data_IF_622910380764
#
_entry.id   IF_622910380764
#
_cell.length_a   1.000
_cell.length_b   1.000
_cell.length_c   1.000
_cell.angle_alpha   90.00
_cell.angle_beta   90.00
_cell.angle_gamma   90.00
#
_symmetry.space_group_name_H-M   'P 1'
#
loop_
_entity.id
_entity.type
_entity.pdbx_description
1 polymer ?
#
# COMPACT_ATOMS: atom_id res chain seq x y z
N UNK A 1 11.87 -20.43 4.06
CA UNK A 1 13.35 -20.17 3.22
C UNK A 1 14.78 -19.89 4.36
N UNK A 2 15.58 -21.12 4.37
CA UNK A 2 17.02 -20.90 5.40
C UNK A 2 18.38 -20.53 4.58
N UNK A 3 18.57 -19.16 5.02
CA UNK A 3 19.41 -18.17 4.29
C UNK A 3 21.05 -18.72 5.56
N UNK A 4 21.93 -19.16 5.27
CA UNK A 4 22.65 -19.64 6.68
C UNK A 4 23.28 -18.70 7.46
N UNK A 5 22.94 -18.56 8.67
CA UNK A 5 23.22 -17.74 9.42
C UNK A 5 23.98 -16.36 9.12
N UNK A 6 23.16 -15.24 9.36
CA UNK A 6 23.42 -13.86 10.19
C UNK A 6 22.44 -13.37 10.75
N UNK A 7 22.71 -13.20 12.83
CA UNK A 7 21.51 -12.61 12.95
C UNK A 7 21.66 -11.14 12.66
N UNK A 8 20.22 -10.62 12.47
CA UNK A 8 19.62 -9.46 12.79
C UNK A 8 19.84 -8.26 11.46
N UNK A 9 19.56 -9.04 10.22
CA UNK A 9 18.63 -8.48 9.27
C UNK A 9 17.53 -9.39 8.46
N UNK A 10 16.82 -9.09 8.62
CA UNK A 10 15.36 -9.21 8.18
C UNK A 10 15.53 -9.87 6.42
N UNK A 11 16.09 -11.13 6.46
CA UNK A 11 16.67 -11.46 5.30
C UNK A 11 15.63 -12.13 4.18
N UNK A 12 15.45 -11.45 3.13
CA UNK A 12 14.63 -11.33 2.41
C UNK A 12 15.25 -11.33 0.66
N UNK A 13 14.38 -11.65 -0.39
CA UNK A 13 14.50 -12.25 -1.61
C UNK A 13 14.50 -13.61 -1.80
N UNK A 14 15.18 -14.21 -3.05
CA UNK A 14 15.31 -15.52 -3.60
C UNK A 14 16.01 -16.53 -2.44
N UNK A 15 15.62 -17.61 -2.41
CA UNK A 15 16.43 -18.27 -1.55
C UNK A 15 15.96 -19.99 -1.83
N UNK A 16 16.76 -20.98 -0.88
CA UNK A 16 16.50 -22.51 -1.04
C UNK A 16 15.69 -22.82 0.53
N UNK A 17 14.73 -23.55 0.45
CA UNK A 17 14.30 -24.36 1.45
C UNK A 17 14.67 -25.47 1.53
N UNK A 18 14.70 -26.39 2.74
CA UNK A 18 15.05 -27.34 2.72
C UNK A 18 13.76 -28.25 3.75
N UNK A 19 13.63 -29.85 2.94
CA UNK A 19 12.75 -30.84 3.76
C UNK A 19 12.87 -32.09 3.87
N UNK A 20 12.68 -32.23 5.90
CA UNK A 20 13.13 -33.09 5.37
C UNK A 20 11.58 -34.39 5.19
N UNK A 21 11.87 -35.70 4.47
CA UNK A 21 11.10 -36.28 3.91
C UNK A 21 10.90 -37.52 4.55
N UNK A 22 9.74 -37.90 5.29
CA UNK A 22 9.63 -39.36 5.94
C UNK A 22 8.62 -40.53 5.39
N UNK A 23 8.81 -41.59 4.53
CA UNK A 23 8.07 -42.75 4.71
C UNK A 23 7.15 -42.90 5.89
N UNK A 24 5.46 -42.93 5.57
CA UNK A 24 4.17 -43.22 6.76
C UNK A 24 3.98 -44.38 5.65
N UNK A 25 3.31 -44.87 6.50
CA UNK A 25 2.09 -46.29 6.55
C UNK A 25 0.93 -45.29 6.03
N UNK A 26 -0.06 -45.55 5.03
CA UNK A 26 -0.97 -45.24 4.49
C UNK A 26 -2.09 -45.62 5.15
N UNK A 27 -2.03 -46.39 6.44
CA UNK A 27 -3.15 -46.68 7.34
C UNK A 27 -2.26 -46.52 8.56
N UNK A 28 -3.22 -45.00 9.48
CA UNK A 28 -2.14 -44.45 10.88
C UNK A 28 -0.84 -43.80 11.02
N UNK A 29 -0.08 -43.78 9.48
CA UNK A 29 0.51 -42.91 9.80
C UNK A 29 1.61 -42.31 10.28
N UNK A 30 2.05 -44.34 10.33
CA UNK A 30 3.50 -44.10 11.51
C UNK A 30 4.52 -44.39 10.46
N UNK A 31 5.64 -44.16 10.73
CA UNK A 31 6.90 -43.66 10.19
C UNK A 31 7.68 -45.01 9.73
N UNK A 32 7.78 -45.33 8.47
CA UNK A 32 8.52 -46.58 7.61
C UNK A 32 9.50 -46.33 8.13
N UNK A 33 10.76 -47.32 7.15
CA UNK A 33 11.71 -47.58 6.50
C UNK A 33 11.45 -47.17 5.67
N UNK A 34 12.60 -45.80 5.13
CA UNK A 34 12.75 -45.43 3.71
C UNK A 34 12.68 -46.42 2.51
N UNK A 35 13.26 -47.45 3.00
CA UNK A 35 13.02 -48.26 1.69
C UNK A 35 11.78 -48.60 1.20
N UNK A 36 10.32 -48.61 2.21
CA UNK A 36 8.96 -49.25 2.00
C UNK A 36 8.64 -48.24 0.68
N UNK A 37 9.02 -47.05 0.64
CA UNK A 37 8.49 -45.82 -0.08
C UNK A 37 9.46 -45.73 -1.46
N UNK A 38 10.00 -46.75 -1.64
CA UNK A 38 10.75 -47.08 -2.93
C UNK A 38 10.71 -47.03 -4.52
N UNK A 39 9.25 -47.40 -4.46
CA UNK A 39 8.35 -47.93 -5.43
C UNK A 39 7.93 -46.64 -6.23
N UNK A 40 7.58 -45.68 -5.30
CA UNK A 40 7.42 -44.02 -5.80
C UNK A 40 9.22 -43.27 -5.88
N UNK A 41 8.95 -42.39 -6.50
CA UNK A 41 10.54 -41.46 -6.46
C UNK A 41 9.95 -40.28 -5.73
N UNK A 42 11.01 -40.19 -4.12
CA UNK A 42 10.64 -38.81 -3.24
C UNK A 42 10.92 -37.25 -3.90
N UNK A 43 9.51 -37.35 -3.12
CA UNK A 43 9.86 -35.45 -3.70
C UNK A 43 11.16 -34.73 -3.73
N UNK A 44 11.20 -33.48 -4.00
CA UNK A 44 12.61 -32.88 -4.35
C UNK A 44 12.69 -32.56 -2.34
N UNK A 45 13.53 -32.66 -1.53
CA UNK A 45 14.10 -32.01 -0.54
C UNK A 45 14.19 -30.76 -0.76
N UNK A 46 14.85 -30.20 -1.70
CA UNK A 46 14.99 -28.51 -1.91
C UNK A 46 14.30 -28.11 -2.44
N UNK A 47 13.73 -26.98 -2.58
CA UNK A 47 12.58 -26.22 -3.05
C UNK A 47 13.30 -24.61 -3.04
N UNK A 48 12.83 -24.01 -4.46
CA UNK A 48 13.46 -22.21 -4.42
C UNK A 48 11.82 -21.85 -3.81
N UNK A 49 12.28 -20.88 -2.93
CA UNK A 49 11.08 -20.05 -2.48
C UNK A 49 11.88 -18.89 -2.33
N UNK A 50 11.07 -17.65 -1.87
CA UNK A 50 10.96 -16.29 -2.05
C UNK A 50 10.64 -15.47 -1.39
N UNK A 51 11.31 -14.55 -0.38
CA UNK A 51 10.66 -13.90 0.93
C UNK A 51 10.32 -12.28 0.65
N UNK A 52 9.17 -11.67 0.41
CA UNK A 52 9.14 -10.56 0.00
C UNK A 52 9.95 -9.49 0.75
N UNK A 53 10.43 -8.67 -0.15
CA UNK A 53 11.51 -7.64 0.94
C UNK A 53 10.77 -6.70 1.27
N UNK A 54 10.86 -6.08 2.30
CA UNK A 54 10.14 -4.75 3.13
C UNK A 54 10.71 -3.41 2.47
N UNK A 55 10.01 -3.07 1.97
CA UNK A 55 10.55 -1.65 1.22
C UNK A 55 9.35 -0.55 1.91
N UNK A 56 10.07 0.28 2.18
CA UNK A 56 9.12 1.23 2.54
C UNK A 56 8.47 2.58 1.84
N UNK A 57 7.52 3.18 1.95
CA UNK A 57 6.58 3.46 0.94
C UNK A 57 7.55 4.66 0.53
N UNK A 58 7.72 5.07 -0.46
CA UNK A 58 7.68 6.14 -1.09
C UNK A 58 6.98 7.08 -1.79
N UNK A 59 7.27 8.64 -1.49
CA UNK A 59 6.14 9.31 -2.15
C UNK A 59 6.09 10.27 -3.12
N UNK A 60 5.89 10.48 -3.98
CA UNK A 60 6.60 11.92 -5.20
C UNK A 60 6.51 12.68 -4.44
N UNK A 61 6.87 14.07 -5.35
CA UNK A 61 6.62 15.41 -4.92
C UNK A 61 5.38 15.78 -4.60
N UNK A 62 5.02 17.04 -3.93
CA UNK A 62 3.66 17.53 -3.77
C UNK A 62 3.24 18.08 -5.18
N UNK A 63 1.92 17.80 -6.10
CA UNK A 63 1.17 18.63 -6.55
C UNK A 63 1.35 20.06 -6.48
N UNK A 64 1.09 20.75 -7.27
CA UNK A 64 0.44 22.38 -7.21
C UNK A 64 -0.74 22.55 -6.10
N UNK A 65 -1.00 23.49 -5.37
CA UNK A 65 -1.60 23.78 -4.52
C UNK A 65 -2.65 24.24 -5.33
N UNK A 66 -4.14 23.70 -5.02
CA UNK A 66 -5.45 23.52 -5.88
C UNK A 66 -6.10 24.80 -5.37
N UNK A 67 -7.35 25.61 -5.84
CA UNK A 67 -7.92 27.26 -5.27
C UNK A 67 -8.31 27.29 -3.96
N UNK A 68 -8.18 28.19 -3.61
CA UNK A 68 -8.02 28.79 -2.50
C UNK A 68 -9.93 28.52 -1.87
N UNK A 69 -10.62 27.64 -1.36
CA UNK A 69 -11.73 27.04 -0.80
C UNK A 69 -12.17 27.78 0.24
N UNK A 70 -13.24 28.54 0.42
CA UNK A 70 -13.96 29.43 1.22
C UNK A 70 -14.19 28.32 2.69
N UNK A 71 -14.21 28.08 3.77
CA UNK A 71 -15.19 27.45 4.77
C UNK A 71 -16.27 28.04 5.05
N UNK A 72 -16.64 29.18 4.88
CA UNK A 72 -18.04 29.70 4.78
C UNK A 72 -18.36 30.80 3.41
N UNK A 73 -19.44 30.54 2.73
CA UNK A 73 -19.94 31.43 2.14
C UNK A 73 -21.01 32.30 2.77
N UNK A 74 -21.36 33.63 3.24
CA UNK A 74 -21.79 34.01 3.39
C UNK A 74 -22.96 34.57 2.59
N UNK A 75 -24.32 34.47 3.10
CA UNK A 75 -25.08 35.35 1.80
C UNK A 75 -25.19 36.44 0.88
N UNK A 76 -25.41 36.28 -0.52
CA UNK A 76 -25.58 36.89 -1.12
C UNK A 76 -24.78 38.51 -1.37
N UNK A 77 -24.60 39.09 -0.45
CA UNK A 77 -24.71 40.34 -0.38
C UNK A 77 -23.84 41.00 0.48
N UNK A 78 -22.67 39.75 1.20
CA UNK A 78 -21.26 39.79 1.21
C UNK A 78 -20.38 38.84 0.44
N UNK A 79 -20.96 38.18 -0.77
CA UNK A 79 -19.71 36.75 -1.02
C UNK A 79 -18.61 37.11 -1.71
N UNK A 80 -17.89 38.36 -1.16
CA UNK A 80 -16.81 38.76 -1.57
C UNK A 80 -16.31 38.82 -0.15
N UNK A 81 -16.90 38.76 0.67
CA UNK A 81 -16.39 38.91 2.39
C UNK A 81 -15.36 37.62 2.95
N UNK A 82 -15.61 36.66 2.02
CA UNK A 82 -14.78 34.94 2.66
C UNK A 82 -13.37 35.65 2.90
N UNK A 83 -12.59 35.85 4.29
CA UNK A 83 -11.89 36.11 4.54
C UNK A 83 -10.47 35.21 4.95
N UNK A 84 -11.14 33.60 5.08
CA UNK A 84 -10.46 32.63 5.55
C UNK A 84 -10.88 31.19 4.49
N UNK A 85 -10.31 30.77 3.92
CA UNK A 85 -9.85 29.53 3.28
C UNK A 85 -9.27 28.64 3.57
N UNK A 86 -9.27 27.76 2.52
CA UNK A 86 -8.12 26.38 2.95
C UNK A 86 -7.67 26.14 1.50
N UNK A 87 -6.71 25.58 1.34
CA UNK A 87 -6.55 25.15 -0.25
C UNK A 87 -5.76 23.80 0.26
N UNK A 88 -6.07 22.79 -1.15
CA UNK A 88 -5.15 21.45 -0.50
C UNK A 88 -4.14 21.30 -2.16
N UNK A 89 -3.81 20.31 -1.60
CA UNK A 89 -2.23 20.48 -2.38
C UNK A 89 -2.36 18.37 -2.29
N UNK A 90 -1.99 17.57 -3.17
CA UNK A 90 -2.12 16.31 -3.14
C UNK A 90 -0.64 15.23 -3.82
N UNK A 91 0.10 14.31 -3.30
CA UNK A 91 1.15 13.63 -3.82
C UNK A 91 0.35 12.48 -4.24
N UNK A 92 1.32 11.98 -5.27
CA UNK A 92 0.99 10.11 -5.57
C UNK A 92 2.39 9.78 -4.55
N UNK A 93 1.74 8.25 -4.13
CA UNK A 93 3.32 7.11 -3.97
C UNK A 93 3.89 6.43 -5.41
N UNK A 94 4.93 6.50 -5.28
CA UNK A 94 6.01 6.48 -6.15
C UNK A 94 6.23 4.86 -6.28
N UNK A 95 6.61 4.20 -4.70
CA UNK A 95 6.52 2.94 -4.15
C UNK A 95 5.57 2.75 -3.27
N UNK A 96 4.71 1.78 -3.50
CA UNK A 96 3.88 1.19 -2.55
C UNK A 96 4.67 0.36 -1.43
N UNK A 97 4.06 0.40 -0.28
CA UNK A 97 4.89 -0.50 1.09
C UNK A 97 4.80 -1.95 0.79
N UNK A 98 5.60 -2.93 1.27
CA UNK A 98 6.18 -3.87 1.10
C UNK A 98 5.59 -4.72 2.33
N UNK A 99 5.44 -5.94 2.68
CA UNK A 99 5.55 -6.90 4.05
C UNK A 99 5.66 -5.87 5.22
N UNK A 100 6.93 -5.74 5.53
CA UNK A 100 7.43 -5.06 7.00
C UNK A 100 7.49 -3.83 6.95
N UNK A 101 7.56 -3.19 5.63
CA UNK A 101 8.26 -1.87 5.76
C UNK A 101 7.10 -0.26 6.05
N UNK A 102 7.53 0.46 6.32
CA UNK A 102 6.82 1.22 6.37
C UNK A 102 5.26 1.67 5.45
N UNK A 103 4.38 2.34 6.20
CA UNK A 103 3.20 2.85 4.72
C UNK A 103 3.98 4.23 4.83
N UNK A 104 2.70 4.39 4.10
CA UNK A 104 2.91 5.81 3.39
C UNK A 104 2.99 6.83 4.42
N UNK A 105 3.28 8.10 4.21
CA UNK A 105 3.07 9.54 4.63
C UNK A 105 2.06 9.73 4.51
N UNK A 106 1.59 11.08 4.67
CA UNK A 106 0.38 11.44 4.57
C UNK A 106 -0.02 12.32 3.28
N UNK A 107 -0.49 11.54 1.93
CA UNK A 107 -0.92 11.87 0.47
C UNK A 107 -1.65 13.77 0.11
N UNK A 108 -1.98 13.92 1.16
CA UNK A 108 -2.82 14.95 1.73
C UNK A 108 -2.20 16.25 2.39
N UNK A 109 -2.31 17.01 2.00
CA UNK A 109 -2.28 18.40 2.59
C UNK A 109 -2.68 19.81 2.63
N UNK A 110 -3.18 20.14 3.70
CA UNK A 110 -4.06 21.26 3.41
C UNK A 110 -3.58 22.69 4.03
N UNK A 111 -3.53 23.43 3.43
CA UNK A 111 -2.89 25.20 4.20
C UNK A 111 -4.35 25.97 4.52
N UNK A 112 -3.98 27.08 5.38
CA UNK A 112 -4.98 27.96 5.48
C UNK A 112 -4.18 28.75 3.92
N UNK A 113 -5.54 29.69 3.67
CA UNK A 113 -5.09 30.65 2.37
C UNK A 113 -6.18 31.93 2.64
N UNK A 114 -5.68 33.47 2.35
CA UNK A 114 -6.08 34.45 2.79
C UNK A 114 -7.44 34.37 1.05
N UNK A 115 -8.10 35.00 1.40
CA UNK A 115 -9.15 35.68 0.13
C UNK A 115 -9.92 34.41 -1.18
N UNK A 116 -10.01 33.74 -0.30
CA UNK A 116 -11.07 32.32 -1.31
C UNK A 116 -12.37 33.16 -2.21
N UNK A 117 -12.57 32.75 -3.37
CA UNK A 117 -13.82 32.86 -3.54
C UNK A 117 -14.73 31.99 -3.08
N UNK A 118 -16.25 33.10 -3.27
CA UNK A 118 -17.27 32.61 -3.20
C UNK A 118 -18.35 32.08 -4.48
N UNK A 119 -18.54 31.53 -5.19
CA UNK A 119 -19.48 31.87 -6.25
C UNK A 119 -21.01 31.05 -6.13
N UNK A 120 -21.67 31.86 -6.44
CA UNK A 120 -23.25 31.91 -6.67
C UNK A 120 -24.00 31.24 -7.96
N UNK A 121 -24.66 30.40 -8.36
CA UNK A 121 -25.33 29.80 -9.54
C UNK A 121 -26.80 30.31 -9.46
N UNK A 122 -27.70 30.73 -10.31
CA UNK A 122 -28.64 30.75 -10.29
C UNK A 122 -28.99 29.93 -11.61
N UNK A 123 -29.96 29.00 -11.38
CA UNK A 123 -30.96 28.38 -12.49
C UNK A 123 -32.10 29.07 -13.08
N UNK A 124 -32.14 29.53 -14.75
CA UNK A 124 -32.88 29.81 -14.99
C UNK A 124 -33.79 29.37 -15.46
N UNK A 125 -35.21 29.55 -15.54
CA UNK A 125 -36.25 28.87 -16.07
C UNK A 125 -35.70 27.89 -18.16
N UNK A 126 -36.10 26.78 -17.61
CA UNK A 126 -35.69 26.05 -19.33
C UNK A 126 -36.02 26.46 -20.48
N UNK A 127 -35.90 27.04 -21.38
CA UNK A 127 -36.05 27.65 -22.46
C UNK A 127 -36.51 26.67 -23.62
N UNK A 128 -36.86 26.85 -24.96
CA UNK A 128 -37.34 25.88 -26.29
C UNK A 128 -35.95 25.82 -26.47
N UNK A 129 -35.35 24.19 -27.04
CA UNK A 129 -33.75 24.39 -27.50
C UNK A 129 -34.10 24.80 -28.80
#
# INVERSE_FOLDING_TARGET
CTLPNVMAEVVCGGGLQFRNITCVAAQGGQPLPTKACHTIPPPPTVQRCEVACPRDCEVGPWGSWGPCLPLHCPPSDEANLSTKGHRKRTRAVVVPPSALGLECPSLTEVQPCPHPACYSWTVEPWGAC
#
